data_IF_153455167539
#
_entry.id   IF_153455167539
#
_cell.length_a   1.000
_cell.length_b   1.000
_cell.length_c   1.000
_cell.angle_alpha   90.00
_cell.angle_beta   90.00
_cell.angle_gamma   90.00
#
_symmetry.space_group_name_H-M   'P 1'
#
loop_
_entity.id
_entity.type
_entity.pdbx_description
1 polymer ?
#
# COMPACT_ATOMS: atom_id res chain seq x y z
N UNK A 1 -0.77 8.93 -0.48
CA UNK A 1 0.06 8.96 0.81
C UNK A 1 0.49 7.67 1.01
N UNK A 2 -0.71 7.02 0.65
CA UNK A 2 0.06 5.12 0.58
C UNK A 2 0.52 5.13 -0.71
N UNK A 3 -0.17 5.40 -2.06
CA UNK A 3 1.00 5.15 -3.35
C UNK A 3 2.16 5.43 -3.50
N UNK A 4 2.02 7.47 -2.56
CA UNK A 4 3.61 8.20 -2.11
C UNK A 4 4.61 7.19 -1.03
N UNK A 5 3.96 6.94 0.04
CA UNK A 5 4.96 5.48 0.64
C UNK A 5 5.39 4.43 -0.25
N UNK A 6 4.64 4.03 -1.02
CA UNK A 6 4.99 2.10 -1.30
C UNK A 6 6.04 3.02 -2.82
N UNK A 7 5.52 3.83 -3.20
CA UNK A 7 6.40 4.20 -4.53
C UNK A 7 7.83 4.13 -4.31
N UNK A 8 8.57 4.43 -2.77
CA UNK A 8 9.77 4.62 -2.53
C UNK A 8 10.59 3.14 -2.58
N UNK A 9 9.69 2.58 -2.86
CA UNK A 9 10.44 0.80 -3.11
C UNK A 9 10.41 0.48 -4.14
N UNK A 10 9.82 0.92 -5.54
CA UNK A 10 9.82 0.51 -6.43
C UNK A 10 8.64 1.14 -7.35
N UNK A 11 8.64 0.96 -8.85
CA UNK A 11 7.63 1.27 -9.84
C UNK A 11 6.11 0.99 -9.18
N UNK A 12 5.17 1.93 -8.83
CA UNK A 12 3.76 0.92 -8.45
C UNK A 12 3.27 0.93 -10.11
N UNK A 13 2.26 -0.42 -10.32
CA UNK A 13 1.47 -0.41 -11.54
C UNK A 13 0.24 -0.38 -11.46
N UNK A 14 -0.68 -0.57 -10.04
CA UNK A 14 -1.82 -0.47 -9.73
C UNK A 14 -1.64 -0.38 -7.80
N UNK A 15 -2.67 0.50 -7.29
CA UNK A 15 -3.03 0.15 -6.13
C UNK A 15 -3.97 1.04 -5.83
N UNK A 16 -4.94 0.04 -4.51
CA UNK A 16 -6.49 -0.02 -4.25
C UNK A 16 -6.33 0.02 -2.67
N UNK A 17 -7.02 1.13 -2.23
CA UNK A 17 -7.41 1.36 -0.87
C UNK A 17 -8.84 0.32 -0.54
N UNK A 18 -8.76 -0.40 -0.08
CA UNK A 18 -10.52 -0.71 0.31
C UNK A 18 -10.83 0.25 0.90
N UNK A 19 -11.96 0.53 1.10
CA UNK A 19 -13.42 1.56 1.35
C UNK A 19 -14.46 0.63 1.47
N UNK A 20 -15.57 0.84 2.48
CA UNK A 20 -16.06 0.60 3.24
C UNK A 20 -17.81 0.86 1.54
N UNK A 21 -18.19 0.26 1.06
CA UNK A 21 -19.07 0.20 0.07
C UNK A 21 -20.24 1.60 0.69
N UNK A 22 -20.98 1.46 2.09
CA UNK A 22 -21.71 2.45 2.14
C UNK A 22 -21.37 3.64 3.00
N UNK A 23 -20.00 3.59 3.39
CA UNK A 23 -19.87 4.73 4.44
C UNK A 23 -19.02 5.80 3.37
N UNK A 24 -18.01 4.95 2.38
CA UNK A 24 -16.92 5.68 1.92
C UNK A 24 -15.36 5.19 2.88
N UNK A 25 -15.75 5.05 4.12
CA UNK A 25 -14.42 5.39 4.66
C UNK A 25 -13.24 3.95 4.91
N UNK A 26 -12.42 4.04 4.99
CA UNK A 26 -11.27 3.10 4.13
C UNK A 26 -11.58 2.26 5.52
N UNK A 27 -11.35 1.08 4.87
CA UNK A 27 -11.50 -0.38 5.87
C UNK A 27 -9.94 -0.81 6.66
N UNK A 28 -9.02 0.25 6.90
CA UNK A 28 -7.97 -0.44 7.32
C UNK A 28 -6.70 -0.83 6.53
N UNK A 29 -6.88 -1.32 4.86
CA UNK A 29 -6.12 -2.26 4.29
C UNK A 29 -6.35 -1.82 2.94
N UNK A 30 -5.23 -2.24 1.83
CA UNK A 30 -5.38 -1.62 1.09
C UNK A 30 -4.39 -2.98 0.17
N UNK A 31 -4.07 -2.66 -1.33
CA UNK A 31 -3.75 -3.25 -1.90
C UNK A 31 -2.37 -2.52 -3.01
N UNK A 32 -1.02 -3.35 -3.08
CA UNK A 32 -0.19 -2.23 -4.13
C UNK A 32 0.18 -3.62 -5.44
N UNK A 33 0.37 -3.05 -6.21
CA UNK A 33 0.93 -4.06 -7.66
C UNK A 33 1.95 -3.14 -8.00
N UNK A 34 3.10 -4.30 -7.67
CA UNK A 34 4.45 -3.13 -8.41
C UNK A 34 4.78 -3.88 -9.46
N UNK A 35 5.82 -3.36 -10.86
CA UNK A 35 6.22 -3.83 -11.67
C UNK A 35 7.12 -4.72 -11.54
N UNK A 36 7.59 -4.52 -10.58
CA UNK A 36 8.92 -5.58 -10.22
C UNK A 36 8.44 -6.43 -9.17
N UNK A 37 8.31 -7.66 -9.49
CA UNK A 37 8.13 -8.73 -7.84
C UNK A 37 9.56 -8.61 -7.10
N UNK A 38 10.88 -8.55 -6.98
CA UNK A 38 11.69 -8.34 -6.17
C UNK A 38 11.46 -7.06 -5.25
N UNK A 39 10.98 -6.22 -5.65
CA UNK A 39 10.30 -5.16 -4.85
C UNK A 39 9.65 -5.93 -3.51
N UNK A 40 8.89 -6.82 -3.68
CA UNK A 40 7.68 -7.24 -2.54
C UNK A 40 8.64 -7.88 -1.48
N UNK A 41 9.81 -8.94 -1.75
CA UNK A 41 10.21 -9.27 -0.75
C UNK A 41 11.28 -8.25 0.69
N UNK A 42 11.45 -7.17 -0.22
CA UNK A 42 12.00 -5.58 0.51
C UNK A 42 10.95 -5.39 1.53
N UNK A 43 9.33 -4.86 0.77
CA UNK A 43 9.03 -4.09 1.28
C UNK A 43 8.38 -4.97 3.08
N UNK A 44 7.77 -6.59 1.88
CA UNK A 44 7.42 -7.20 3.36
C UNK A 44 8.07 -7.22 4.51
N UNK A 45 9.37 -7.19 4.20
CA UNK A 45 10.37 -7.57 5.68
C UNK A 45 10.13 -6.50 6.66
N UNK A 46 9.64 -4.80 5.84
CA UNK A 46 10.08 -3.93 6.52
C UNK A 46 8.35 -3.55 7.32
N UNK A 47 8.21 -3.14 8.69
CA UNK A 47 7.07 -2.93 9.60
C UNK A 47 6.67 -1.33 8.77
N UNK A 48 5.67 -0.96 8.60
CA UNK A 48 5.49 0.04 7.67
C UNK A 48 4.02 0.77 8.93
N UNK A 49 4.61 1.98 8.99
CA UNK A 49 3.39 2.92 9.82
C UNK A 49 3.02 4.49 9.06
N UNK A 50 1.93 4.08 8.55
CA UNK A 50 1.54 5.22 7.47
C UNK A 50 -0.38 5.97 8.52
N UNK A 51 0.67 7.36 8.70
CA UNK A 51 -0.38 8.16 9.15
C UNK A 51 -0.78 7.35 10.78
N UNK A 52 -0.08 7.15 11.66
CA UNK A 52 0.19 6.32 12.66
C UNK A 52 -0.70 5.15 12.83
N UNK A 53 -0.87 4.39 11.95
CA UNK A 53 -1.93 3.15 11.84
C UNK A 53 -0.29 2.27 10.94
N UNK A 54 -0.51 0.91 11.74
CA UNK A 54 0.80 0.13 11.12
C UNK A 54 -0.61 -0.61 10.49
#
# INVERSE_FOLDING_TARGET
>A
QFNKYFGKYGEITDSVIMKDRRTGQPRGFGFVTYADPAVVDKVIQETHVINGKQ
#
